data_IF_382504067837
#
_entry.id   IF_382504067837
#
_cell.length_a   1.000
_cell.length_b   1.000
_cell.length_c   1.000
_cell.angle_alpha   90.00
_cell.angle_beta   90.00
_cell.angle_gamma   90.00
#
_symmetry.space_group_name_H-M   'P 1'
#
loop_
_entity.id
_entity.type
_entity.pdbx_description
1 polymer ?
#
# COMPACT_ATOMS: atom_id res chain seq x y z
N UNK A 1 -28.57 29.71 5.38
CA UNK A 1 -26.95 29.87 5.47
C UNK A 1 -26.47 28.22 5.77
N UNK A 2 -25.71 28.16 4.41
CA UNK A 2 -24.71 26.76 3.99
C UNK A 2 -23.72 27.09 4.79
N UNK A 3 -23.28 25.95 5.73
CA UNK A 3 -22.09 25.53 6.37
C UNK A 3 -21.18 25.36 5.53
N UNK A 4 -19.76 26.59 5.00
CA UNK A 4 -19.27 26.26 4.64
C UNK A 4 -18.12 24.73 5.01
N UNK A 5 -18.24 23.63 4.79
CA UNK A 5 -17.36 22.44 5.10
C UNK A 5 -16.08 22.74 4.74
N UNK A 6 -14.98 22.59 5.86
CA UNK A 6 -13.66 22.56 5.69
C UNK A 6 -13.28 21.97 4.64
N UNK A 7 -12.10 22.31 3.70
CA UNK A 7 -11.53 22.05 2.51
C UNK A 7 -10.80 20.44 3.32
N UNK A 8 -10.12 21.01 4.65
CA UNK A 8 -9.30 20.12 5.14
C UNK A 8 -9.65 18.82 5.89
N UNK A 9 -10.95 19.01 5.97
CA UNK A 9 -11.95 17.94 6.69
C UNK A 9 -12.49 17.18 5.54
N UNK A 10 -12.56 17.37 4.18
CA UNK A 10 -13.22 16.72 2.76
C UNK A 10 -11.70 16.48 2.66
N UNK A 11 -10.73 16.66 2.93
CA UNK A 11 -9.33 16.07 2.30
C UNK A 11 -8.70 15.13 3.47
N UNK A 12 -9.29 14.76 4.78
CA UNK A 12 -8.67 14.12 5.42
C UNK A 12 -9.82 12.88 5.04
N UNK A 13 -11.23 13.25 5.60
CA UNK A 13 -12.19 12.08 4.71
C UNK A 13 -11.37 11.46 3.55
N UNK A 14 -11.17 12.13 2.70
CA UNK A 14 -10.59 11.25 1.58
C UNK A 14 -9.76 10.32 1.58
N UNK A 15 -8.38 10.91 1.85
CA UNK A 15 -7.53 10.11 2.21
C UNK A 15 -8.19 9.10 3.59
N UNK A 16 -8.05 9.48 4.20
CA UNK A 16 -8.68 8.16 4.91
C UNK A 16 -9.78 7.09 4.20
N UNK A 17 -10.44 7.17 3.80
CA UNK A 17 -11.41 6.52 2.37
C UNK A 17 -10.19 5.25 1.44
N UNK A 18 -9.67 6.54 0.91
CA UNK A 18 -8.47 5.66 -0.07
C UNK A 18 -7.30 4.98 0.66
N UNK A 19 -6.99 5.56 1.65
CA UNK A 19 -5.68 4.43 2.53
C UNK A 19 -6.94 2.89 2.72
N UNK A 20 -7.71 3.07 3.48
CA UNK A 20 -8.78 2.17 3.68
C UNK A 20 -9.03 1.14 2.58
N UNK A 21 -9.67 2.00 1.03
CA UNK A 21 -9.70 1.44 0.08
C UNK A 21 -8.28 0.46 -0.41
N UNK A 22 -7.03 1.07 -0.34
CA UNK A 22 -5.62 0.21 -0.71
C UNK A 22 -5.65 -1.04 0.70
N UNK A 23 -5.44 -0.53 1.51
CA UNK A 23 -5.83 -1.65 2.71
C UNK A 23 -6.40 -2.60 2.18
N UNK A 24 -7.85 -2.62 2.07
CA UNK A 24 -8.57 -3.54 1.65
C UNK A 24 -8.41 -4.50 0.50
N UNK A 25 -7.79 -3.64 -0.32
CA UNK A 25 -7.21 -4.62 -1.79
C UNK A 25 -5.93 -5.46 -1.29
N UNK A 26 -5.06 -4.66 -0.57
CA UNK A 26 -3.74 -5.71 -0.27
C UNK A 26 -4.37 -6.74 0.70
N UNK A 27 -5.45 -6.63 2.26
CA UNK A 27 -6.17 -7.15 2.70
C UNK A 27 -7.26 -8.69 1.95
N UNK A 28 -7.80 -8.06 0.75
CA UNK A 28 -8.37 -8.71 -0.22
C UNK A 28 -7.38 -10.18 -0.57
N UNK A 29 -6.26 -9.64 -1.24
CA UNK A 29 -5.43 -10.48 -1.57
C UNK A 29 -4.52 -11.20 -0.92
N UNK A 30 -3.87 -10.95 0.10
CA UNK A 30 -3.73 -11.84 1.49
C UNK A 30 -4.90 -12.72 1.93
N UNK A 31 -6.05 -12.35 1.62
CA UNK A 31 -7.28 -13.23 2.37
C UNK A 31 -7.31 -14.37 1.05
N UNK A 32 -7.48 -13.79 -0.20
CA UNK A 32 -7.69 -14.53 -1.57
C UNK A 32 -6.51 -15.80 -1.37
N UNK A 33 -5.08 -15.53 -0.55
CA UNK A 33 -4.55 -16.49 -0.93
C UNK A 33 -4.74 -17.42 0.34
N UNK A 34 -4.71 -16.84 1.33
CA UNK A 34 -5.15 -18.00 2.70
C UNK A 34 -6.09 -18.39 2.76
N UNK A 35 -7.16 -18.18 1.90
CA UNK A 35 -8.27 -18.67 1.53
C UNK A 35 -8.04 -19.59 0.56
N UNK A 36 -6.94 -19.81 -0.37
CA UNK A 36 -6.70 -21.27 -1.52
C UNK A 36 -5.21 -22.12 -0.35
N UNK A 37 -4.90 -21.33 0.60
CA UNK A 37 -3.89 -22.23 1.01
C UNK A 37 -4.79 -23.45 1.84
N UNK A 38 -5.27 -22.38 3.00
CA UNK A 38 -6.39 -23.08 3.77
C UNK A 38 -7.08 -24.51 3.16
N UNK A 39 -7.95 -24.35 2.37
CA UNK A 39 -8.63 -25.34 1.27
C UNK A 39 -7.84 -26.30 0.50
N UNK A 40 -6.37 -26.22 0.22
CA UNK A 40 -5.50 -27.22 0.00
C UNK A 40 -4.93 -27.72 1.33
N UNK A 41 -4.63 -27.20 2.66
CA UNK A 41 -4.22 -27.75 3.70
C UNK A 41 -5.22 -28.65 4.35
N UNK A 42 -6.58 -28.64 4.18
CA UNK A 42 -7.37 -29.82 4.41
C UNK A 42 -7.58 -31.28 3.11
N UNK A 43 -6.35 -30.67 2.86
CA UNK A 43 -6.02 -32.13 1.41
C UNK A 43 -4.79 -32.37 1.55
N UNK A 44 -4.39 -33.00 2.08
CA UNK A 44 -3.03 -32.93 2.22
C UNK A 44 -2.18 -34.02 0.74
N UNK A 45 -0.87 -34.10 0.41
CA UNK A 45 0.51 -32.69 0.88
C UNK A 45 0.64 -32.02 0.14
N UNK A 46 1.07 -30.36 0.27
CA UNK A 46 1.79 -29.44 -0.17
C UNK A 46 3.24 -29.60 -1.50
N UNK A 47 3.75 -28.27 -1.84
CA UNK A 47 4.59 -27.50 -2.03
C UNK A 47 5.12 -26.36 -2.73
N UNK A 48 3.30 -25.77 -3.28
CA UNK A 48 3.73 -24.75 -3.66
C UNK A 48 3.09 -23.57 -3.51
N UNK A 49 2.79 -23.31 -2.37
CA UNK A 49 2.03 -21.91 -1.42
C UNK A 49 2.79 -20.73 -1.88
N UNK A 50 4.00 -20.26 -1.54
CA UNK A 50 4.52 -19.35 -1.92
C UNK A 50 4.89 -18.85 -3.40
N UNK A 51 4.72 -19.85 -3.96
CA UNK A 51 4.28 -19.77 -5.63
C UNK A 51 3.49 -18.89 -5.98
N UNK A 52 2.26 -18.99 -5.64
CA UNK A 52 1.06 -18.52 -6.18
C UNK A 52 0.62 -17.30 -5.53
N UNK A 53 1.23 -16.74 -4.86
CA UNK A 53 1.04 -15.29 -3.80
C UNK A 53 1.53 -14.07 -5.18
N UNK A 54 2.70 -15.09 -5.74
CA UNK A 54 2.75 -13.20 -6.86
C UNK A 54 2.34 -13.85 -7.73
N UNK A 55 1.67 -14.42 -8.35
CA UNK A 55 0.74 -14.86 -9.39
C UNK A 55 -0.52 -13.83 -9.84
N UNK A 56 -0.71 -13.19 -8.74
CA UNK A 56 -2.17 -12.38 -9.09
C UNK A 56 -1.77 -11.16 -8.90
N UNK A 57 -1.08 -10.57 -8.40
CA UNK A 57 -0.31 -8.89 -8.22
C UNK A 57 0.82 -8.44 -8.67
N UNK A 58 1.44 -8.50 -9.78
CA UNK A 58 2.90 -8.19 -10.53
C UNK A 58 2.95 -7.32 -10.26
N UNK A 59 2.19 -6.07 -10.31
CA UNK A 59 2.51 -4.84 -10.54
C UNK A 59 2.05 -4.01 -9.61
N UNK A 60 1.95 -4.09 -8.57
CA UNK A 60 1.71 -3.30 -6.84
C UNK A 60 2.80 -2.65 -6.43
N UNK A 61 2.90 -0.92 -7.65
CA UNK A 61 3.90 -0.09 -7.02
C UNK A 61 3.13 0.91 -5.89
N UNK A 62 3.40 1.24 -4.73
CA UNK A 62 3.29 2.43 -3.89
C UNK A 62 3.43 3.74 -5.02
N UNK A 63 2.63 4.45 -4.80
CA UNK A 63 2.85 6.07 -5.66
C UNK A 63 4.27 6.74 -4.76
N UNK A 64 5.48 6.78 -5.37
CA UNK A 64 6.52 7.65 -4.87
C UNK A 64 6.61 8.63 -6.14
N UNK A 65 5.90 9.85 -5.17
CA UNK A 65 5.97 11.19 -5.54
C UNK A 65 5.04 11.84 -6.20
N UNK A 66 4.38 12.63 -4.96
CA UNK A 66 3.44 13.87 -5.28
C UNK A 66 4.78 14.56 -4.99
N UNK A 67 5.32 15.60 -5.77
CA UNK A 67 5.57 16.90 -5.47
C UNK A 67 4.70 17.41 -5.26
N UNK A 68 4.97 17.92 -3.99
CA UNK A 68 4.27 19.24 -3.27
C UNK A 68 4.88 20.63 -4.32
N UNK A 69 4.20 21.06 -4.80
CA UNK A 69 4.77 22.23 -5.36
C UNK A 69 3.57 23.12 -3.98
N UNK A 70 4.51 24.40 -3.64
CA UNK A 70 3.95 25.61 -2.99
C UNK A 70 4.65 26.95 -3.07
N UNK A 71 3.99 27.50 -3.53
CA UNK A 71 4.34 29.04 -3.68
C UNK A 71 5.08 29.63 -2.62
N UNK A 72 6.10 30.62 -2.60
CA UNK A 72 6.09 31.79 -1.52
C UNK A 72 7.29 32.28 -1.72
N UNK A 73 7.17 33.84 -2.02
CA UNK A 73 7.72 34.85 -2.74
C UNK A 73 8.77 35.51 -1.71
N UNK A 74 9.87 35.97 -2.16
CA UNK A 74 11.01 37.05 -1.81
C UNK A 74 11.36 37.23 -0.34
N UNK A 75 12.22 38.27 -0.40
CA UNK A 75 13.22 38.30 0.41
C UNK A 75 14.63 37.82 1.03
N UNK A 76 15.87 37.64 1.10
CA UNK A 76 16.43 38.92 0.98
C UNK A 76 17.78 38.66 -0.11
N UNK A 77 17.85 39.50 -1.27
CA UNK A 77 19.30 39.95 -1.42
C UNK A 77 19.60 40.84 -0.65
N UNK A 78 21.15 40.99 -0.40
CA UNK A 78 22.23 41.73 0.43
C UNK A 78 23.26 41.25 0.83
N UNK A 79 23.99 40.54 0.61
CA UNK A 79 25.68 40.95 1.40
C UNK A 79 26.67 40.01 0.05
N UNK A 80 27.02 41.17 -0.84
CA UNK A 80 28.02 41.22 -1.97
C UNK A 80 28.31 42.52 -1.68
N UNK A 81 28.74 43.11 -0.89
CA UNK A 81 29.67 44.31 -0.35
C UNK A 81 30.53 43.97 0.74
N UNK A 82 31.53 43.89 1.20
CA UNK A 82 32.73 44.95 0.31
C UNK A 82 32.66 46.05 1.57
N UNK A 83 32.62 46.24 2.74
CA UNK A 83 33.26 47.35 3.12
C UNK A 83 34.32 46.94 4.15
N UNK A 84 35.71 47.49 4.32
CA UNK A 84 36.28 47.30 5.63
C UNK A 84 35.82 48.65 6.69
N UNK A 85 35.52 47.73 7.24
CA UNK A 85 35.37 48.64 8.78
C UNK A 85 36.67 49.12 9.57
N UNK A 86 37.37 50.33 8.92
CA UNK A 86 38.45 51.10 9.69
C UNK A 86 37.57 51.86 10.91
N UNK A 87 37.55 50.79 11.96
CA UNK A 87 37.18 51.28 12.81
C UNK A 87 38.02 51.29 14.47
N UNK A 88 39.34 51.04 14.05
CA UNK A 88 40.52 50.97 15.43
C UNK A 88 41.25 52.53 15.41
N UNK A 89 40.98 53.48 14.10
CA UNK A 89 41.78 54.25 14.22
C UNK A 89 40.88 55.89 14.51
N UNK A 90 39.81 55.84 14.63
CA UNK A 90 39.41 57.00 15.43
C UNK A 90 38.95 57.82 16.51
N UNK A 91 39.36 56.18 17.23
CA UNK A 91 39.39 57.01 18.63
C UNK A 91 40.22 57.29 19.59
N UNK A 92 41.58 57.05 18.94
CA UNK A 92 42.76 57.30 20.04
C UNK A 92 43.43 58.66 19.88
N UNK A 93 43.07 59.49 18.76
CA UNK A 93 43.32 60.96 18.79
C UNK A 93 42.32 62.28 19.06
N UNK A 94 41.42 61.81 18.84
CA UNK A 94 40.45 63.16 19.77
C UNK A 94 40.04 63.10 20.80
N UNK A 95 40.61 61.94 21.57
CA UNK A 95 40.12 62.24 23.45
C UNK A 95 42.01 62.64 23.89
N UNK A 96 43.01 62.34 23.08
CA UNK A 96 44.04 62.99 23.70
C UNK A 96 44.15 64.69 23.08
N UNK A 97 43.41 65.29 22.23
CA UNK A 97 42.78 66.65 22.08
C UNK A 97 42.10 67.51 23.36
N UNK A 98 41.23 66.98 23.84
CA UNK A 98 40.08 67.40 24.71
C UNK A 98 40.92 67.80 26.29
N UNK A 99 42.00 66.75 26.24
CA UNK A 99 42.59 66.58 27.85
C UNK A 99 43.47 67.75 28.25
N UNK A 100 44.14 68.64 26.94
CA UNK A 100 45.36 69.36 26.98
C UNK A 100 45.02 71.25 27.59
N UNK A 101 43.62 71.09 27.34
CA UNK A 101 42.83 72.25 27.20
C UNK A 101 42.29 73.17 29.30
N UNK A 102 42.28 72.39 30.14
CA UNK A 102 42.48 73.11 30.99
C UNK A 102 43.22 72.27 32.59
N UNK A 103 44.34 72.82 32.88
CA UNK A 103 44.42 72.82 34.66
C UNK A 103 45.67 73.60 33.93
N UNK A 104 45.04 75.11 35.24
CA UNK A 104 46.18 76.24 35.61
C UNK A 104 45.51 76.38 36.67
N UNK A 105 45.43 76.09 37.65
CA UNK A 105 45.25 77.04 38.67
C UNK A 105 45.63 76.18 40.02
N UNK A 106 46.34 76.54 41.21
CA UNK A 106 47.38 76.08 42.35
C UNK A 106 46.76 75.03 43.44
N UNK A 107 45.35 75.39 43.21
CA UNK A 107 44.42 74.01 44.45
C UNK A 107 44.47 72.59 43.44
N UNK A 108 44.67 72.66 42.28
CA UNK A 108 44.53 71.61 41.05
C UNK A 108 45.53 70.25 41.34
N UNK A 109 47.30 70.60 42.30
CA UNK A 109 47.87 69.77 42.65
C UNK A 109 47.51 68.92 42.85
N UNK A 110 46.42 68.90 44.25
CA UNK A 110 46.00 67.82 45.40
C UNK A 110 44.84 66.73 44.11
N UNK A 111 43.74 67.30 43.83
CA UNK A 111 42.95 67.01 42.74
C UNK A 111 43.47 66.21 41.52
N UNK A 112 44.48 67.05 41.01
CA UNK A 112 45.33 66.20 39.94
C UNK A 112 45.62 64.80 40.33
N UNK A 113 46.39 64.92 41.49
CA UNK A 113 46.55 63.51 41.93
C UNK A 113 45.67 62.27 41.88
N UNK A 114 45.07 62.71 42.78
CA UNK A 114 43.67 61.75 42.83
C UNK A 114 42.49 61.24 41.58
N UNK A 115 42.66 61.86 40.81
CA UNK A 115 42.45 61.99 39.40
C UNK A 115 43.09 61.20 38.25
N UNK A 116 44.26 61.44 38.24
CA UNK A 116 45.68 60.45 38.10
C UNK A 116 45.38 59.34 38.46
N UNK A 117 45.17 58.92 39.44
CA UNK A 117 44.88 57.57 40.42
C UNK A 117 43.83 56.80 40.16
N UNK A 118 42.78 57.63 40.23
CA UNK A 118 41.54 57.23 39.92
C UNK A 118 41.47 56.08 37.73
N UNK A 119 42.11 57.63 37.43
CA UNK A 119 42.22 56.80 36.15
C UNK A 119 43.02 55.42 36.04
N UNK A 120 44.09 55.35 36.92
CA UNK A 120 44.93 54.60 36.39
C UNK A 120 44.28 53.06 37.02
N UNK A 121 43.16 53.40 37.72
CA UNK A 121 42.78 52.34 38.36
C UNK A 121 41.49 51.81 37.38
N UNK A 122 40.48 52.99 36.54
CA UNK A 122 40.18 52.82 35.52
C UNK A 122 40.57 51.86 34.49
N UNK A 123 41.60 52.28 33.95
CA UNK A 123 42.86 51.48 32.92
C UNK A 123 43.29 50.71 33.25
N UNK A 124 43.04 50.21 34.75
CA UNK A 124 43.62 48.72 35.01
C UNK A 124 41.95 48.02 34.71
N UNK A 125 41.08 48.00 35.55
CA UNK A 125 40.18 47.54 35.35
C UNK A 125 39.50 47.32 33.94
N UNK A 126 39.25 48.25 32.61
CA UNK A 126 39.07 48.11 31.50
C UNK A 126 40.17 47.45 30.76
N UNK A 127 41.60 47.26 30.83
CA UNK A 127 42.54 45.95 30.53
C UNK A 127 41.67 44.60 30.86
N UNK A 128 41.67 44.62 32.63
CA UNK A 128 40.82 43.11 32.75
C UNK A 128 39.68 43.02 32.10
N UNK A 129 38.38 43.61 31.62
CA UNK A 129 37.69 43.39 31.24
C UNK A 129 37.50 42.70 29.84
N UNK A 130 38.74 43.28 29.02
CA UNK A 130 39.07 43.43 27.94
C UNK A 130 39.69 41.74 27.91
N UNK A 131 40.52 41.47 28.86
CA UNK A 131 41.18 40.03 28.91
C UNK A 131 40.40 38.87 28.97
N UNK A 132 38.96 38.97 29.96
CA UNK A 132 38.08 38.18 30.01
C UNK A 132 37.25 38.37 28.85
N UNK A 133 36.46 39.00 27.89
CA UNK A 133 36.28 39.17 27.27
C UNK A 133 36.66 38.20 25.90
N UNK A 134 38.01 38.68 25.75
CA UNK A 134 38.80 37.78 25.06
C UNK A 134 38.74 36.14 25.38
N UNK A 135 38.73 36.12 26.62
CA UNK A 135 38.74 34.61 27.16
C UNK A 135 37.64 33.95 26.70
N UNK A 136 36.40 34.65 27.10
CA UNK A 136 35.14 34.49 26.39
C UNK A 136 34.73 34.10 25.46
N UNK A 137 35.32 34.77 24.42
CA UNK A 137 35.12 34.82 22.98
C UNK A 137 35.99 33.95 22.83
N UNK A 138 36.92 33.16 22.53
CA UNK A 138 38.12 32.10 22.53
C UNK A 138 37.49 30.54 22.42
N UNK A 139 36.49 30.83 24.55
CA UNK A 139 35.71 29.49 25.06
C UNK A 139 34.56 29.71 24.16
N UNK A 140 33.63 30.54 23.38
CA UNK A 140 32.62 30.62 22.46
C UNK A 140 32.98 29.49 21.43
N UNK A 141 34.35 30.07 20.59
CA UNK A 141 34.90 29.72 19.62
C UNK A 141 35.00 28.26 19.29
N UNK A 142 36.28 27.93 20.51
CA UNK A 142 36.08 26.06 20.70
C UNK A 142 35.01 25.78 20.54
N UNK A 143 33.82 25.94 21.18
CA UNK A 143 32.77 25.34 21.66
C UNK A 143 31.84 25.02 20.42
N UNK A 144 31.79 26.37 19.83
CA UNK A 144 31.29 26.03 17.92
C UNK A 144 31.98 25.42 17.39
N UNK A 145 33.48 25.12 17.33
CA UNK A 145 34.48 24.39 16.37
C UNK A 145 33.95 23.01 16.96
N UNK A 146 33.80 22.35 18.26
CA UNK A 146 33.59 21.38 18.81
C UNK A 146 32.17 20.87 18.46
N UNK A 147 31.27 21.64 18.63
CA UNK A 147 29.83 21.20 17.78
C UNK A 147 29.63 20.70 16.51
N UNK A 148 30.52 21.68 15.45
CA UNK A 148 30.60 21.89 14.03
C UNK A 148 31.17 20.46 13.50
N UNK A 149 32.50 20.06 14.74
CA UNK A 149 32.99 18.69 14.55
C UNK A 149 32.24 17.49 14.37
N UNK A 150 31.49 17.61 15.99
CA UNK A 150 30.45 16.41 15.93
C UNK A 150 29.34 16.12 14.97
N UNK A 151 28.57 17.51 14.72
CA UNK A 151 27.60 17.54 13.51
C UNK A 151 28.17 16.83 11.86
N UNK A 152 29.94 17.03 11.59
CA UNK A 152 30.52 16.64 10.91
C UNK A 152 30.44 15.09 10.69
N UNK A 153 30.67 14.55 12.43
CA UNK A 153 30.86 12.99 12.51
C UNK A 153 29.37 12.27 12.10
N UNK A 154 28.26 12.61 12.73
CA UNK A 154 26.98 12.17 12.43
C UNK A 154 26.45 12.44 11.30
N UNK A 155 26.60 13.09 10.66
CA UNK A 155 26.23 13.47 9.18
C UNK A 155 27.67 12.22 8.36
N UNK A 156 27.96 12.16 8.79
CA UNK A 156 29.00 10.38 8.07
C UNK A 156 28.27 9.66 7.96
N UNK A 157 28.32 9.63 9.49
CA UNK A 157 27.67 7.85 10.38
C UNK A 157 26.21 7.82 9.92
N UNK A 158 25.23 9.18 9.92
CA UNK A 158 24.07 8.89 8.81
C UNK A 158 24.05 8.31 7.27
N UNK A 159 24.82 8.69 6.54
CA UNK A 159 25.48 8.71 5.02
C UNK A 159 25.81 7.18 5.18
N UNK A 160 26.54 6.80 5.67
CA UNK A 160 27.42 5.18 5.57
C UNK A 160 26.00 4.26 5.98
N UNK A 161 24.95 4.77 7.27
CA UNK A 161 23.69 4.32 7.32
C UNK A 161 23.31 3.68 6.13
N UNK A 162 22.68 4.89 5.61
CA UNK A 162 21.64 4.73 4.52
C UNK A 162 22.60 4.23 3.31
N UNK A 163 24.27 4.20 3.03
CA UNK A 163 24.70 3.70 2.10
C UNK A 163 24.55 1.84 2.22
N UNK A 164 24.73 1.42 3.78
CA UNK A 164 24.50 0.45 4.12
C UNK A 164 22.42 -0.40 4.00
N UNK A 165 22.17 0.69 3.65
CA UNK A 165 20.58 0.11 3.74
C UNK A 165 20.14 0.44 2.33
N UNK A 166 20.95 0.65 1.61
CA UNK A 166 20.49 0.48 0.24
C UNK A 166 21.37 -0.15 -0.62
N UNK A 167 22.36 -0.84 -0.01
CA UNK A 167 22.75 -2.59 -0.52
C UNK A 167 21.99 -3.34 -0.20
N UNK A 168 21.71 -3.52 0.98
CA UNK A 168 20.73 -4.84 1.27
C UNK A 168 19.08 -4.68 0.51
N UNK A 169 18.57 -3.26 -0.05
CA UNK A 169 17.66 -3.19 -0.83
C UNK A 169 17.94 -3.91 -2.42
N UNK A 170 19.11 -3.67 -2.93
CA UNK A 170 19.38 -3.85 -3.79
C UNK A 170 19.56 -5.13 -4.07
N UNK A 171 20.06 -6.52 -2.85
CA UNK A 171 20.19 -7.60 -2.85
C UNK A 171 18.71 -8.52 -2.78
N UNK A 172 18.16 -7.78 -1.70
CA UNK A 172 16.91 -8.33 -1.97
C UNK A 172 15.41 -8.10 -3.35
N UNK A 173 16.04 -6.74 -4.14
CA UNK A 173 15.21 -7.55 -5.02
C UNK A 173 16.06 -8.18 -6.24
N UNK A 174 17.00 -8.22 -6.34
CA UNK A 174 18.04 -9.56 -6.97
C UNK A 174 17.31 -10.65 -6.31
N UNK A 175 17.49 -11.14 -5.33
CA UNK A 175 16.53 -12.33 -4.63
C UNK A 175 15.41 -12.53 -5.30
N UNK A 176 14.53 -10.94 -5.15
CA UNK A 176 13.16 -11.83 -5.64
C UNK A 176 12.77 -11.69 -7.22
N UNK A 177 13.88 -11.54 -8.23
CA UNK A 177 13.97 -11.11 -9.26
C UNK A 177 14.39 -13.20 -9.83
N UNK A 178 15.36 -13.47 -8.73
CA UNK A 178 15.66 -14.74 -8.88
C UNK A 178 14.63 -16.04 -8.62
N UNK A 179 13.75 -15.31 -7.56
CA UNK A 179 12.90 -16.11 -7.13
C UNK A 179 11.49 -16.18 -8.50
N UNK A 180 11.63 -15.29 -8.99
CA UNK A 180 10.69 -15.08 -10.17
C UNK A 180 10.85 -15.77 -11.42
N UNK A 181 12.22 -16.01 -11.67
CA UNK A 181 13.06 -16.99 -12.78
C UNK A 181 12.40 -18.24 -12.06
N UNK A 182 12.82 -18.83 -11.07
CA UNK A 182 12.53 -20.10 -10.38
C UNK A 182 11.10 -20.30 -10.45
N UNK A 183 10.48 -19.54 -10.11
CA UNK A 183 8.84 -19.53 -9.95
C UNK A 183 7.88 -20.10 -11.90
N UNK A 184 8.59 -19.10 -12.81
CA UNK A 184 8.27 -19.38 -13.68
C UNK A 184 8.95 -20.68 -14.53
N UNK A 185 9.79 -20.77 -14.14
CA UNK A 185 10.59 -22.56 -14.57
C UNK A 185 9.70 -23.57 -13.49
N UNK A 186 9.13 -23.28 -12.55
CA UNK A 186 8.48 -24.23 -11.73
C UNK A 186 7.05 -24.72 -12.72
N UNK A 187 6.53 -23.27 -13.20
CA UNK A 187 5.06 -23.21 -13.77
C UNK A 187 5.15 -24.10 -14.77
N UNK A 188 6.38 -23.61 -15.51
CA UNK A 188 6.45 -24.29 -16.97
C UNK A 188 6.85 -25.80 -16.93
N UNK A 189 7.11 -26.39 -15.84
CA UNK A 189 7.16 -27.86 -15.37
C UNK A 189 5.72 -28.27 -15.01
N UNK A 190 5.26 -27.64 -14.22
CA UNK A 190 3.61 -28.19 -13.32
C UNK A 190 2.37 -27.85 -14.61
N UNK A 191 2.43 -26.86 -15.34
CA UNK A 191 1.75 -26.89 -16.67
C UNK A 191 1.90 -27.74 -17.89
N UNK A 192 3.18 -28.70 -17.68
CA UNK A 192 2.80 -30.00 -18.17
C UNK A 192 2.95 -30.88 -17.93
N UNK A 193 2.83 -31.04 -16.40
CA UNK A 193 2.58 -32.83 -15.71
C UNK A 193 0.90 -32.51 -15.19
N UNK A 194 0.25 -31.17 -14.79
CA UNK A 194 -1.25 -31.29 -14.58
C UNK A 194 -1.73 -31.06 -15.83
N UNK A 195 -1.42 -31.54 -17.05
CA UNK A 195 -2.65 -31.33 -18.44
C UNK A 195 -3.63 -32.36 -18.36
N UNK A 196 -4.75 -32.68 -17.40
CA UNK A 196 -5.87 -32.62 -17.53
C UNK A 196 -6.71 -32.34 -18.65
N UNK A 197 -5.90 -31.26 -19.10
CA UNK A 197 -6.57 -30.18 -20.59
C UNK A 197 -5.89 -30.40 -21.48
N UNK A 198 -4.96 -31.74 -21.25
CA UNK A 198 -4.28 -32.85 -22.74
C UNK A 198 -5.58 -32.85 -23.86
N UNK A 199 -6.51 -33.03 -23.54
CA UNK A 199 -7.36 -34.13 -24.34
C UNK A 199 -7.71 -32.53 -25.54
N UNK A 200 -7.52 -33.18 -26.66
CA UNK A 200 -6.96 -32.44 -27.99
C UNK A 200 -8.15 -31.88 -28.48
N UNK A 201 -10.06 -32.00 -27.88
CA UNK A 201 -10.63 -31.47 -28.18
C UNK A 201 -10.80 -30.23 -27.42
N UNK A 202 -10.15 -29.66 -26.63
CA UNK A 202 -9.73 -28.37 -25.76
C UNK A 202 -8.74 -27.52 -26.39
N UNK A 203 -8.28 -27.70 -27.53
CA UNK A 203 -7.27 -26.74 -27.86
C UNK A 203 -7.53 -25.31 -28.27
N UNK A 204 -8.68 -25.09 -28.68
CA UNK A 204 -9.06 -23.77 -28.93
C UNK A 204 -9.88 -23.04 -27.44
N UNK A 205 -9.87 -24.03 -26.32
CA UNK A 205 -10.35 -23.01 -25.33
C UNK A 205 -9.10 -22.99 -24.67
N UNK A 206 -7.70 -22.74 -24.83
CA UNK A 206 -6.92 -22.63 -23.89
C UNK A 206 -6.14 -21.37 -24.61
N UNK A 207 -6.58 -21.29 -25.69
CA UNK A 207 -6.16 -19.95 -26.90
C UNK A 207 -6.61 -18.63 -25.74
N UNK A 208 -7.25 -18.75 -25.02
CA UNK A 208 -7.53 -17.66 -24.39
C UNK A 208 -7.05 -17.10 -22.74
N UNK A 209 -6.27 -16.62 -22.48
CA UNK A 209 -5.64 -16.60 -20.85
C UNK A 209 -6.94 -16.45 -19.67
N UNK A 210 -7.66 -17.15 -19.92
CA UNK A 210 -9.33 -17.09 -19.23
C UNK A 210 -8.46 -18.13 -17.93
N UNK A 211 -8.29 -17.91 -16.95
CA UNK A 211 -8.27 -19.31 -15.60
C UNK A 211 -9.82 -20.09 -16.02
N UNK A 212 -8.88 -21.55 -15.40
CA UNK A 212 -10.24 -22.76 -15.87
C UNK A 212 -11.65 -22.43 -14.92
N UNK A 213 -11.15 -21.70 -13.78
CA UNK A 213 -12.69 -21.55 -12.68
C UNK A 213 -13.48 -20.51 -13.26
N UNK A 214 -12.86 -19.75 -14.16
CA UNK A 214 -13.93 -18.71 -14.57
C UNK A 214 -14.58 -19.26 -16.02
N UNK A 215 -13.57 -19.65 -16.62
CA UNK A 215 -14.52 -20.48 -17.67
C UNK A 215 -15.75 -21.52 -17.51
N UNK A 216 -15.11 -22.43 -16.22
CA UNK A 216 -16.36 -23.37 -15.83
C UNK A 216 -17.23 -22.80 -15.38
N UNK A 217 -17.44 -21.35 -14.52
CA UNK A 217 -18.35 -20.97 -14.44
C UNK A 217 -19.43 -20.71 -15.30
N UNK A 218 -18.77 -19.55 -16.16
CA UNK A 218 -19.05 -19.30 -17.37
C UNK A 218 -19.99 -20.48 -18.30
N UNK A 219 -19.41 -21.62 -18.51
CA UNK A 219 -19.79 -23.15 -19.41
C UNK A 219 -20.83 -23.35 -18.52
N UNK A 220 -21.03 -23.24 -17.30
CA UNK A 220 -21.88 -24.05 -16.25
C UNK A 220 -23.14 -22.86 -17.22
N UNK A 221 -23.00 -22.06 -16.46
CA UNK A 221 -24.05 -20.92 -16.94
C UNK A 221 -24.80 -20.68 -18.33
N UNK A 222 -23.99 -20.76 -19.58
CA UNK A 222 -24.02 -20.87 -20.74
C UNK A 222 -24.86 -22.38 -21.25
N UNK A 223 -24.45 -23.29 -20.46
CA UNK A 223 -25.23 -24.71 -20.67
C UNK A 223 -26.43 -24.78 -20.17
N UNK A 224 -26.32 -24.11 -18.60
CA UNK A 224 -27.87 -24.91 -18.27
C UNK A 224 -28.08 -23.43 -17.86
N UNK A 225 -27.93 -22.17 -17.90
CA UNK A 225 -28.74 -20.88 -17.50
C UNK A 225 -29.97 -20.76 -18.65
N UNK A 226 -30.99 -19.73 -17.80
CA UNK A 226 -32.42 -19.52 -18.65
C UNK A 226 -31.83 -18.87 -20.17
N UNK A 227 -30.40 -18.06 -20.50
CA UNK A 227 -30.32 -17.52 -21.87
C UNK A 227 -29.34 -18.32 -22.60
N UNK A 228 -28.98 -20.01 -21.61
CA UNK A 228 -28.34 -20.74 -22.61
C UNK A 228 -28.12 -20.90 -24.18
N UNK A 229 -27.21 -21.58 -24.45
CA UNK A 229 -26.85 -21.86 -25.66
C UNK A 229 -28.41 -23.07 -26.16
N UNK A 230 -29.10 -22.48 -27.37
CA UNK A 230 -30.24 -23.13 -27.41
C UNK A 230 -30.35 -24.22 -27.96
N UNK A 231 -28.78 -24.30 -28.87
CA UNK A 231 -28.30 -25.19 -29.72
C UNK A 231 -27.05 -26.54 -29.01
N UNK A 232 -26.62 -25.38 -28.04
CA UNK A 232 -25.38 -26.47 -27.01
C UNK A 232 -25.22 -26.65 -25.72
N UNK A 233 -26.72 -26.05 -25.27
CA UNK A 233 -27.08 -26.33 -24.14
C UNK A 233 -28.02 -27.11 -23.60
N UNK A 234 -28.54 -27.39 -22.57
CA UNK A 234 -29.42 -28.87 -21.71
C UNK A 234 -30.11 -27.73 -20.93
N UNK A 235 -30.55 -27.09 -21.04
CA UNK A 235 -31.63 -26.09 -19.64
C UNK A 235 -32.64 -26.95 -19.78
N UNK A 236 -33.40 -27.26 -20.58
CA UNK A 236 -34.76 -28.01 -20.57
C UNK A 236 -34.36 -29.21 -20.12
N UNK A 237 -34.20 -30.08 -20.06
CA UNK A 237 -33.73 -31.46 -19.63
C UNK A 237 -33.25 -31.25 -18.46
N UNK A 238 -32.31 -30.10 -17.82
CA UNK A 238 -31.85 -29.61 -16.58
C UNK A 238 -32.89 -29.18 -15.66
N UNK A 239 -33.94 -28.54 -16.13
CA UNK A 239 -35.16 -27.79 -15.39
C UNK A 239 -35.79 -29.03 -15.14
N UNK A 240 -36.11 -30.17 -16.07
CA UNK A 240 -36.84 -31.54 -15.81
C UNK A 240 -35.85 -32.03 -14.92
N UNK A 241 -34.60 -32.44 -14.50
CA UNK A 241 -34.04 -33.10 -13.92
C UNK A 241 -34.07 -32.69 -12.34
N UNK A 242 -34.04 -31.17 -11.91
CA UNK A 242 -34.31 -30.25 -11.40
C UNK A 242 -35.54 -30.45 -10.52
N UNK A 243 -36.66 -30.51 -11.06
CA UNK A 243 -38.38 -30.86 -11.36
C UNK A 243 -38.13 -32.21 -10.59
N UNK A 244 -37.62 -33.11 -10.82
CA UNK A 244 -37.83 -34.77 -10.35
C UNK A 244 -37.34 -34.50 -9.10
N UNK A 245 -36.10 -34.16 -8.70
CA UNK A 245 -35.05 -33.80 -7.34
C UNK A 245 -36.36 -32.90 -6.74
N UNK A 246 -36.98 -32.26 -6.87
CA UNK A 246 -38.24 -31.00 -5.91
C UNK A 246 -37.02 -29.94 -5.64
N UNK A 247 -35.70 -29.79 -6.19
CA UNK A 247 -35.26 -28.67 -6.39
C UNK A 247 -35.09 -27.30 -6.95
N UNK A 248 -35.34 -25.87 -7.15
CA UNK A 248 -35.39 -25.27 -7.94
C UNK A 248 -33.53 -25.12 -8.71
N UNK A 249 -33.81 -24.48 -9.86
CA UNK A 249 -32.18 -24.22 -10.32
C UNK A 249 -31.72 -22.81 -10.06
N UNK A 250 -31.14 -22.87 -9.92
CA UNK A 250 -30.45 -21.40 -9.27
C UNK A 250 -29.53 -20.68 -10.42
N UNK A 251 -28.85 -21.96 -11.43
CA UNK A 251 -28.21 -21.31 -12.27
C UNK A 251 -28.90 -19.85 -13.62
N UNK A 252 -28.54 -18.84 -13.34
CA UNK A 252 -28.69 -17.82 -13.84
C UNK A 252 -27.95 -17.41 -15.51
N UNK A 253 -28.25 -16.64 -15.91
CA UNK A 253 -27.61 -16.35 -17.03
C UNK A 253 -26.26 -15.56 -16.94
N UNK A 254 -24.93 -16.02 -17.78
CA UNK A 254 -24.04 -15.11 -17.57
C UNK A 254 -23.80 -13.92 -18.95
N UNK A 255 -23.65 -12.75 -18.15
CA UNK A 255 -22.54 -11.49 -18.68
C UNK A 255 -21.61 -11.10 -18.68
N UNK A 256 -20.77 -11.26 -19.09
CA UNK A 256 -18.94 -11.02 -18.78
C UNK A 256 -18.94 -9.49 -18.63
N UNK A 257 -19.91 -8.44 -18.60
CA UNK A 257 -19.78 -7.21 -18.43
C UNK A 257 -20.30 -7.01 -16.94
N UNK A 258 -20.36 -7.75 -16.16
CA UNK A 258 -21.09 -7.79 -14.96
C UNK A 258 -20.03 -8.76 -14.14
N UNK A 259 -19.31 -7.47 -12.70
CA UNK A 259 -18.35 -8.62 -12.63
C UNK A 259 -18.99 -8.84 -11.35
N UNK A 260 -20.25 -8.99 -10.76
CA UNK A 260 -21.07 -9.92 -9.68
C UNK A 260 -21.39 -11.22 -10.43
N UNK A 261 -21.56 -11.29 -11.89
CA UNK A 261 -21.97 -12.74 -12.30
C UNK A 261 -21.31 -13.60 -12.08
N UNK A 262 -19.80 -13.19 -11.93
CA UNK A 262 -19.03 -14.27 -11.81
C UNK A 262 -18.83 -14.70 -10.47
N UNK A 263 -18.93 -14.33 -9.46
CA UNK A 263 -19.39 -14.42 -7.53
C UNK A 263 -21.05 -15.16 -7.42
N UNK A 264 -21.88 -15.10 -8.40
CA UNK A 264 -22.85 -15.09 -8.25
C UNK A 264 -23.13 -16.63 -9.09
N UNK A 265 -22.29 -16.77 -10.26
CA UNK A 265 -22.57 -17.88 -10.91
C UNK A 265 -21.61 -19.08 -10.05
N UNK A 266 -19.95 -18.57 -9.57
CA UNK A 266 -19.84 -19.79 -8.64
C UNK A 266 -20.47 -20.21 -7.26
N UNK A 267 -21.30 -18.97 -6.81
CA UNK A 267 -22.59 -19.63 -5.14
C UNK A 267 -23.41 -20.61 -6.64
N UNK A 268 -23.28 -20.60 -7.62
CA UNK A 268 -24.97 -21.68 -8.56
C UNK A 268 -24.03 -23.00 -8.71
N UNK A 269 -22.91 -23.25 -8.65
CA UNK A 269 -21.94 -24.01 -9.25
C UNK A 269 -21.84 -24.73 -7.84
N UNK A 270 -21.41 -23.87 -6.98
CA UNK A 270 -21.63 -24.37 -5.46
C UNK A 270 -22.64 -25.25 -4.75
N UNK A 271 -23.98 -24.24 -4.99
CA UNK A 271 -24.94 -24.71 -4.78
C UNK A 271 -25.20 -26.34 -5.45
N UNK A 272 -24.90 -26.30 -7.09
CA UNK A 272 -25.75 -28.04 -7.87
C UNK A 272 -24.43 -28.42 -8.42
N UNK A 273 -23.32 -28.32 -7.39
CA UNK A 273 -22.12 -29.31 -8.33
C UNK A 273 -21.88 -30.40 -8.91
N UNK A 274 -22.76 -31.05 -7.42
CA UNK A 274 -23.09 -32.53 -7.36
C UNK A 274 -24.17 -33.18 -8.14
N UNK A 275 -25.67 -32.27 -8.29
CA UNK A 275 -26.54 -32.06 -9.49
C UNK A 275 -25.78 -32.00 -10.63
N UNK A 276 -25.05 -31.49 -11.03
CA UNK A 276 -25.04 -30.66 -12.41
C UNK A 276 -24.46 -31.99 -12.96
N UNK A 277 -23.06 -32.68 -12.43
CA UNK A 277 -22.34 -33.61 -12.47
C UNK A 277 -23.11 -35.22 -12.74
N UNK A 278 -23.97 -35.27 -11.84
CA UNK A 278 -24.55 -36.39 -11.93
C UNK A 278 -25.71 -36.07 -13.23
N UNK A 279 -26.06 -35.22 -13.81
CA UNK A 279 -27.18 -34.54 -14.35
C UNK A 279 -26.42 -34.87 -15.53
N UNK A 280 -24.98 -34.73 -15.55
CA UNK A 280 -24.29 -34.69 -17.01
C UNK A 280 -23.95 -36.50 -17.45
N UNK A 281 -23.82 -37.22 -16.62
CA UNK A 281 -23.10 -38.85 -16.23
C UNK A 281 -24.36 -39.02 -16.92
N UNK A 282 -25.57 -39.32 -16.07
CA UNK A 282 -27.00 -40.23 -16.03
C UNK A 282 -27.95 -39.80 -17.29
N UNK A 283 -27.72 -38.51 -16.87
CA UNK A 283 -29.17 -37.93 -18.15
C UNK A 283 -29.11 -37.48 -19.64
N UNK A 284 -28.06 -37.40 -19.79
CA UNK A 284 -26.99 -36.86 -21.07
C UNK A 284 -26.34 -37.84 -21.82
N UNK A 285 -27.35 -38.53 -22.69
CA UNK A 285 -26.56 -39.57 -23.47
C UNK A 285 -25.25 -39.69 -24.30
N UNK A 286 -25.22 -38.49 -25.16
CA UNK A 286 -24.40 -37.93 -25.54
C UNK A 286 -23.75 -36.59 -25.59
N UNK A 287 -22.98 -36.29 -24.49
CA UNK A 287 -23.04 -34.67 -24.14
C UNK A 287 -21.85 -34.01 -25.44
N UNK A 288 -22.46 -32.94 -26.08
CA UNK A 288 -21.67 -32.17 -26.72
C UNK A 288 -19.80 -31.65 -25.99
N UNK A 289 -18.89 -31.27 -26.78
CA UNK A 289 -18.04 -30.60 -26.57
C UNK A 289 -18.03 -29.75 -24.93
N UNK A 290 -19.29 -28.88 -25.14
CA UNK A 290 -19.25 -27.99 -23.86
C UNK A 290 -20.04 -28.48 -22.24
N UNK A 291 -20.64 -29.18 -22.52
CA UNK A 291 -21.09 -30.13 -21.76
C UNK A 291 -19.76 -30.78 -21.21
N UNK A 292 -18.82 -31.36 -22.18
CA UNK A 292 -18.11 -32.45 -21.75
C UNK A 292 -16.99 -31.73 -21.00
N UNK A 293 -16.55 -30.43 -21.14
CA UNK A 293 -16.09 -29.29 -20.73
C UNK A 293 -16.33 -29.11 -19.14
N UNK A 294 -17.80 -28.83 -19.09
CA UNK A 294 -18.35 -28.58 -17.75
C UNK A 294 -18.12 -29.67 -16.62
N UNK A 295 -18.24 -30.96 -17.20
CA UNK A 295 -17.67 -32.42 -16.11
C UNK A 295 -16.55 -32.41 -16.05
N UNK A 296 -15.87 -32.30 -17.08
CA UNK A 296 -14.36 -32.49 -16.50
C UNK A 296 -13.88 -31.23 -15.62
N UNK A 297 -14.20 -30.22 -15.95
CA UNK A 297 -13.77 -28.73 -15.10
C UNK A 297 -14.49 -28.77 -13.74
N UNK A 298 -15.58 -29.54 -13.59
CA UNK A 298 -16.08 -29.50 -12.39
C UNK A 298 -15.74 -31.16 -11.43
N UNK A 299 -15.14 -31.56 -12.18
CA UNK A 299 -14.72 -33.13 -11.60
C UNK A 299 -12.93 -32.66 -11.24
N UNK A 300 -12.64 -31.93 -11.62
CA UNK A 300 -10.95 -31.08 -10.84
C UNK A 300 -11.23 -30.66 -9.74
N UNK A 301 -10.97 -31.36 -8.78
CA UNK A 301 -11.10 -31.01 -7.62
C UNK A 301 -9.83 -29.37 -7.33
N UNK A 302 -8.98 -29.46 -8.23
CA UNK A 302 -8.20 -27.97 -8.10
C UNK A 302 -9.00 -26.77 -8.57
N UNK A 303 -9.99 -27.03 -9.78
CA UNK A 303 -11.00 -25.99 -10.42
C UNK A 303 -12.12 -25.84 -9.54
N UNK A 304 -12.56 -26.50 -9.00
CA UNK A 304 -13.17 -26.55 -8.17
C UNK A 304 -13.12 -25.80 -6.52
N UNK A 305 -11.82 -26.11 -5.90
CA UNK A 305 -11.79 -25.39 -5.44
C UNK A 305 -11.37 -24.03 -5.21
N UNK A 306 -10.79 -23.46 -6.76
CA UNK A 306 -11.25 -22.10 -6.91
C UNK A 306 -12.65 -21.50 -7.46
N UNK A 307 -13.26 -22.29 -7.47
CA UNK A 307 -15.20 -21.66 -7.82
C UNK A 307 -15.10 -21.90 -6.03
N UNK A 308 -15.16 -22.47 -5.32
CA UNK A 308 -14.87 -22.20 -3.60
C UNK A 308 -15.25 -21.06 -2.99
N UNK A 309 -13.62 -20.95 -3.08
CA UNK A 309 -13.20 -19.92 -2.63
C UNK A 309 -13.63 -18.36 -3.71
N UNK A 310 -14.01 -18.34 -4.77
CA UNK A 310 -15.06 -17.59 -5.27
C UNK A 310 -15.84 -17.29 -4.89
N UNK A 311 -16.87 -18.30 -4.98
CA UNK A 311 -18.38 -18.32 -4.26
C UNK A 311 -18.12 -18.21 -2.89
N UNK A 312 -17.55 -18.20 -1.91
CA UNK A 312 -17.32 -17.52 -0.71
C UNK A 312 -16.70 -16.02 -0.79
N UNK A 313 -16.23 -15.62 -1.19
CA UNK A 313 -15.96 -14.00 -1.64
C UNK A 313 -17.55 -13.32 -2.26
N UNK A 314 -18.02 -13.85 -2.95
CA UNK A 314 -18.88 -13.43 -3.74
C UNK A 314 -20.02 -13.19 -2.12
N UNK A 315 -20.44 -14.55 -1.68
CA UNK A 315 -21.09 -14.16 -0.46
C UNK A 315 -20.91 -13.52 0.54
N UNK A 316 -19.58 -13.25 1.16
CA UNK A 316 -19.22 -12.32 2.10
C UNK A 316 -18.67 -11.26 1.57
N UNK A 317 -18.18 -10.84 0.70
CA UNK A 317 -17.27 -9.48 0.13
C UNK A 317 -18.62 -8.79 -0.91
N UNK A 318 -18.71 -9.06 -2.07
CA UNK A 318 -19.37 -8.77 -3.35
C UNK A 318 -20.92 -9.02 -2.90
N UNK A 319 -21.47 -9.97 -2.36
CA UNK A 319 -22.91 -9.46 -2.36
C UNK A 319 -23.33 -8.49 -1.11
N UNK A 320 -22.83 -8.28 0.57
CA UNK A 320 -23.34 -7.61 1.57
C UNK A 320 -23.22 -6.16 0.70
N UNK A 321 -21.82 -5.73 -0.55
CA UNK A 321 -21.70 -5.09 -1.16
C UNK A 321 -22.68 -4.08 -1.77
N UNK A 322 -23.28 -5.08 -3.06
CA UNK A 322 -23.78 -5.23 -4.13
C UNK A 322 -25.18 -4.96 -3.39
N UNK A 323 -25.50 -5.38 -2.19
CA UNK A 323 -27.09 -5.03 -1.57
C UNK A 323 -26.81 -3.85 -0.63
N UNK A 324 -26.10 -3.04 -0.31
CA UNK A 324 -25.82 -1.49 0.10
C UNK A 324 -25.44 -1.11 -1.17
N UNK A 325 -25.29 -1.06 -2.10
CA UNK A 325 -25.20 0.07 -3.32
C UNK A 325 -26.35 0.20 -3.91
N UNK A 326 -27.41 -1.80 -3.86
CA UNK A 326 -28.91 -1.20 -4.20
C UNK A 326 -29.65 -0.83 -3.25
N UNK A 327 -29.51 -0.59 -1.98
CA UNK A 327 -30.09 -0.20 -1.16
C UNK A 327 -30.84 1.28 -1.01
N UNK A 328 -31.25 1.73 -0.29
CA UNK A 328 -31.71 3.48 -0.29
C UNK A 328 -30.96 3.90 1.00
N UNK A 329 -29.77 3.39 1.44
CA UNK A 329 -29.02 3.80 2.52
C UNK A 329 -28.32 5.01 1.80
N UNK A 330 -27.68 6.34 2.75
CA UNK A 330 -26.90 7.02 2.47
C UNK A 330 -25.40 6.69 1.76
N UNK A 331 -25.23 7.58 1.37
CA UNK A 331 -23.73 6.88 1.12
C UNK A 331 -22.87 7.02 2.07
N UNK A 332 -22.85 8.63 2.29
CA UNK A 332 -21.92 8.35 3.45
C UNK A 332 -22.25 7.30 4.94
N UNK A 333 -23.14 6.61 4.70
CA UNK A 333 -23.17 5.86 6.07
C UNK A 333 -22.29 4.34 5.36
N UNK A 334 -22.40 3.86 4.19
CA UNK A 334 -21.73 2.98 4.25
C UNK A 334 -20.49 2.54 4.35
N UNK A 335 -19.83 3.26 5.36
CA UNK A 335 -18.41 3.10 6.12
C UNK A 335 -18.96 2.09 7.31
N UNK A 336 -19.86 2.06 7.81
CA UNK A 336 -21.12 1.50 9.08
C UNK A 336 -21.27 -0.01 9.04
N UNK A 337 -20.74 -0.67 7.27
CA UNK A 337 -20.96 -1.79 6.83
C UNK A 337 -19.67 -1.96 6.67
N UNK A 338 -18.97 -1.21 5.68
CA UNK A 338 -17.31 -1.65 5.48
C UNK A 338 -16.56 -2.25 6.63
N UNK A 339 -16.94 -1.07 7.84
CA UNK A 339 -15.85 -1.65 9.09
C UNK A 339 -15.82 -2.86 9.52
N UNK A 340 -17.88 -3.07 10.00
CA UNK A 340 -17.56 -4.87 10.01
C UNK A 340 -16.97 -5.70 9.39
N UNK A 341 -16.73 -5.50 7.56
CA UNK A 341 -16.69 -6.82 7.31
C UNK A 341 -15.12 -6.46 7.00
N UNK A 342 -14.30 -5.64 7.12
CA UNK A 342 -13.16 -5.20 7.06
C UNK A 342 -12.52 -6.06 8.30
N UNK A 343 -12.86 -5.90 9.48
CA UNK A 343 -12.62 -6.75 10.48
C UNK A 343 -12.76 -7.88 10.58
N UNK A 344 -13.56 -8.48 9.73
CA UNK A 344 -14.13 -9.75 9.21
C UNK A 344 -13.67 -9.98 8.62
N UNK A 345 -12.96 -9.62 7.57
CA UNK A 345 -11.50 -9.83 6.37
C UNK A 345 -10.13 -10.12 6.94
N UNK A 346 -9.90 -9.17 8.32
CA UNK A 346 -8.55 -9.15 8.97
C UNK A 346 -9.15 -10.44 9.77
N UNK A 347 -9.97 -10.80 10.75
CA UNK A 347 -9.94 -12.05 11.07
C UNK A 347 -9.80 -13.45 10.60
N UNK A 348 -10.20 -12.92 8.99
CA UNK A 348 -10.00 -14.22 8.18
C UNK A 348 -8.39 -14.09 7.36
N UNK A 349 -7.54 -13.47 7.64
CA UNK A 349 -6.42 -13.06 7.44
C UNK A 349 -5.43 -13.87 8.60
N UNK A 350 -6.29 -13.98 9.59
CA UNK A 350 -5.62 -15.10 10.70
C UNK A 350 -5.97 -16.49 10.49
N UNK A 351 -7.15 -16.54 10.26
CA UNK A 351 -7.91 -18.39 9.97
C UNK A 351 -9.14 -18.08 9.32
N UNK A 352 -8.82 -18.63 7.72
CA UNK A 352 -9.42 -18.73 6.51
C UNK A 352 -10.08 -20.06 6.53
N UNK A 353 -10.02 -20.77 7.42
CA UNK A 353 -10.65 -22.17 7.33
C UNK A 353 -12.49 -21.50 8.07
N UNK A 354 -12.39 -20.45 8.85
CA UNK A 354 -13.80 -19.84 9.39
C UNK A 354 -14.85 -19.46 8.00
N UNK A 355 -14.25 -19.43 7.37
CA UNK A 355 -14.99 -19.21 6.15
C UNK A 355 -15.64 -20.68 5.30
N UNK A 356 -14.66 -21.55 5.20
CA UNK A 356 -15.06 -22.14 4.54
C UNK A 356 -15.86 -23.42 5.67
N UNK A 357 -15.96 -23.35 6.99
CA UNK A 357 -16.99 -24.00 7.16
C UNK A 357 -18.07 -23.20 7.87
N UNK A 358 -18.64 -21.82 7.43
CA UNK A 358 -19.65 -21.02 7.98
C UNK A 358 -20.96 -21.90 6.56
N UNK A 359 -21.73 -22.44 7.06
CA UNK A 359 -22.76 -22.96 6.08
C UNK A 359 -23.71 -22.14 5.77
#
# INVERSE_FOLDING_TARGET
MATVVDRDEIQAILSKTWNGAMSTAAITAEFFTMMYEEACQNSAPYKHIEESLKFYCPDFEVPKNLKRDTPQKKFTELSKEGNKCHAEELLSTDLASYLNKTVNNKQSKQCNREYQCHRKTEMKLLIQNIKLQKEVIASAYKRKTDELQKQKVDYENQKQKNITLNKKNIELLQLNQDNEKVLKQKQKKEDRKNRQDSNPAFKNYRQNSEPAAFRAIRTVSECLGPNGDAKNGARQQWLAYCKMLNKKSHINSYRSNRFNNLYDGANYVLIHKNDIIDFLNIHICDPNLKLKSVLCELSCEKVYTHIVCLAAIGRYVTSPFWNLVNSNEHYLDLYKFFNPLYKRMESWTENCNIILMEK
#
